data_IF_147549966129
#
_entry.id   IF_147549966129
#
_cell.length_a   1.000
_cell.length_b   1.000
_cell.length_c   1.000
_cell.angle_alpha   90.00
_cell.angle_beta   90.00
_cell.angle_gamma   90.00
#
_symmetry.space_group_name_H-M   'P 1'
#
loop_
_entity.id
_entity.type
_entity.pdbx_description
1 polymer ?
#
# COMPACT_ATOMS: atom_id res chain seq x y z
N UNK A 1 -23.56 12.77 -5.37
CA UNK A 1 -23.02 11.72 -5.13
C UNK A 1 -22.51 11.72 -3.27
N UNK A 2 -23.04 11.32 -2.27
CA UNK A 2 -23.05 11.88 -0.86
C UNK A 2 -21.51 11.29 -0.40
N UNK A 3 -21.21 12.33 0.23
CA UNK A 3 -19.88 11.62 0.68
C UNK A 3 -20.10 11.24 2.47
N UNK A 4 -21.39 10.54 2.21
CA UNK A 4 -21.81 10.28 4.20
C UNK A 4 -21.24 9.06 4.23
N UNK A 5 -20.72 8.39 3.37
CA UNK A 5 -20.66 6.93 3.41
C UNK A 5 -19.45 6.43 4.22
N UNK A 6 -18.02 7.22 4.45
CA UNK A 6 -17.05 7.58 4.76
C UNK A 6 -16.91 6.98 6.27
N UNK A 7 -17.20 7.10 7.18
CA UNK A 7 -17.38 6.90 8.42
C UNK A 7 -17.68 5.73 9.32
N UNK A 8 -18.35 4.78 8.29
CA UNK A 8 -18.42 3.45 9.22
C UNK A 8 -17.33 2.78 9.92
N UNK A 9 -17.02 2.82 10.90
CA UNK A 9 -16.41 2.21 11.74
C UNK A 9 -16.61 0.44 11.43
N UNK A 10 -15.69 -0.04 10.47
CA UNK A 10 -16.05 -1.11 10.51
C UNK A 10 -14.60 -2.18 10.75
N UNK A 11 -15.24 -3.05 11.86
CA UNK A 11 -14.12 -4.08 12.24
C UNK A 11 -13.68 -5.23 11.23
N UNK A 12 -12.74 -5.61 11.53
CA UNK A 12 -12.48 -6.51 10.57
C UNK A 12 -10.88 -7.23 11.02
N UNK A 13 -10.59 -8.40 10.07
CA UNK A 13 -9.02 -8.72 10.46
C UNK A 13 -8.26 -8.21 9.66
N UNK A 14 -6.98 -8.25 9.80
CA UNK A 14 -5.91 -7.82 9.06
C UNK A 14 -4.98 -9.11 9.31
N UNK A 15 -4.80 -9.81 7.94
CA UNK A 15 -3.38 -11.00 8.27
C UNK A 15 -2.46 -10.54 7.95
N UNK A 16 -1.46 -9.91 8.90
CA UNK A 16 -0.25 -8.97 8.28
C UNK A 16 0.74 -9.64 8.10
N UNK A 17 0.96 -11.27 8.18
CA UNK A 17 1.98 -12.23 7.58
C UNK A 17 1.96 -13.29 7.88
N UNK A 18 2.00 -14.49 7.05
CA UNK A 18 2.05 -15.71 7.03
C UNK A 18 3.32 -16.27 7.53
N UNK A 19 3.60 -17.50 8.52
CA UNK A 19 4.85 -17.82 8.75
C UNK A 19 4.35 -19.70 8.69
N UNK A 20 5.27 -20.21 8.91
CA UNK A 20 5.26 -21.55 9.13
C UNK A 20 4.93 -22.29 10.08
N UNK A 21 4.45 -21.60 11.30
CA UNK A 21 3.64 -21.78 12.23
C UNK A 21 1.98 -21.29 11.83
N UNK A 22 1.95 -20.99 10.73
CA UNK A 22 0.63 -20.02 10.51
C UNK A 22 -0.12 -18.69 10.04
N UNK A 23 -1.14 -18.29 10.31
CA UNK A 23 -1.44 -16.97 9.60
C UNK A 23 -1.18 -16.18 11.18
N UNK A 24 -0.59 -14.94 10.94
CA UNK A 24 -0.78 -14.08 12.15
C UNK A 24 -1.34 -13.16 11.57
N UNK A 25 -2.88 -13.15 12.08
CA UNK A 25 -3.68 -12.46 11.97
C UNK A 25 -4.17 -11.37 13.37
N UNK A 26 -4.79 -10.31 13.09
CA UNK A 26 -5.06 -9.48 14.54
C UNK A 26 -6.11 -8.74 14.24
N UNK A 27 -7.16 -8.30 15.07
CA UNK A 27 -8.32 -8.07 14.88
C UNK A 27 -8.37 -5.85 14.75
N UNK A 28 -8.71 -5.50 14.10
CA UNK A 28 -8.78 -3.97 13.87
C UNK A 28 -9.77 -3.32 13.64
N UNK A 29 -9.63 -2.15 13.40
CA UNK A 29 -10.88 -1.10 13.49
C UNK A 29 -10.43 -0.49 12.32
N UNK A 30 -11.02 -0.58 11.21
CA UNK A 30 -10.84 0.61 10.06
C UNK A 30 -11.53 1.82 10.31
N UNK A 31 -10.86 3.22 10.49
CA UNK A 31 -11.61 4.50 10.39
C UNK A 31 -10.13 5.44 10.21
N UNK A 32 -11.44 6.43 9.13
CA UNK A 32 -10.18 7.68 8.96
C UNK A 32 -9.03 7.41 7.54
N UNK A 33 -9.55 6.05 6.94
CA UNK A 33 -8.40 5.74 5.90
C UNK A 33 -6.94 4.70 7.04
N UNK A 34 -6.90 4.92 8.26
CA UNK A 34 -5.74 3.83 8.84
C UNK A 34 -6.32 2.51 9.31
N UNK A 35 -5.84 1.83 10.20
CA UNK A 35 -6.38 0.90 11.38
C UNK A 35 -6.17 1.10 12.64
N UNK A 36 -6.73 0.62 13.76
CA UNK A 36 -6.48 0.92 15.17
C UNK A 36 -6.65 -0.06 15.69
N UNK A 37 -5.34 -0.68 16.29
CA UNK A 37 -5.28 -1.16 17.50
C UNK A 37 -5.37 -1.66 18.77
N UNK A 38 -5.96 -2.02 19.89
CA UNK A 38 -5.26 -1.97 21.20
C UNK A 38 -4.15 -2.84 21.72
N UNK A 39 -3.92 -2.17 22.69
CA UNK A 39 -2.36 -2.75 23.08
C UNK A 39 -2.11 -4.33 23.19
N UNK A 40 -3.60 -5.48 23.33
CA UNK A 40 -4.01 -6.58 22.89
C UNK A 40 -3.53 -6.89 22.05
N UNK A 41 -3.88 -6.37 21.36
CA UNK A 41 -3.81 -6.94 19.84
C UNK A 41 -2.45 -6.98 19.29
N UNK A 42 -2.06 -5.97 19.73
CA UNK A 42 -0.38 -5.38 19.56
C UNK A 42 0.28 -6.66 20.42
N UNK A 43 0.02 -7.19 21.57
CA UNK A 43 0.58 -7.90 22.32
C UNK A 43 0.98 -9.38 21.20
N UNK A 44 -0.03 -9.71 20.55
CA UNK A 44 -0.20 -10.54 19.88
C UNK A 44 0.47 -10.41 18.77
N UNK A 45 0.20 -9.67 18.23
CA UNK A 45 1.18 -9.19 16.85
C UNK A 45 2.80 -8.97 17.19
N UNK A 46 3.03 -8.58 18.34
CA UNK A 46 4.16 -8.49 18.65
C UNK A 46 4.68 -9.78 19.19
N UNK A 47 4.43 -10.91 19.60
CA UNK A 47 4.45 -11.78 21.46
C UNK A 47 5.33 -10.94 21.98
N UNK A 48 4.77 -10.41 22.74
CA UNK A 48 5.22 -9.92 24.10
C UNK A 48 4.10 -9.00 25.04
N UNK A 49 4.50 -9.14 26.03
CA UNK A 49 3.58 -9.01 26.93
C UNK A 49 3.13 -7.35 26.97
N UNK A 50 1.61 -7.31 27.63
CA UNK A 50 0.92 -5.88 26.85
C UNK A 50 1.91 -4.64 27.82
N UNK A 51 2.42 -4.96 29.02
CA UNK A 51 3.35 -3.63 29.71
C UNK A 51 4.57 -3.56 28.93
N UNK A 52 5.62 -4.61 27.91
CA UNK A 52 6.49 -4.37 27.30
C UNK A 52 5.88 -3.29 26.42
N UNK A 53 4.48 -4.11 25.46
CA UNK A 53 3.77 -2.91 24.38
C UNK A 53 4.06 -1.12 25.08
N UNK A 54 3.53 -1.64 26.32
CA UNK A 54 2.83 -0.15 26.75
C UNK A 54 3.99 0.81 27.40
N UNK A 55 4.92 0.58 27.34
CA UNK A 55 6.73 0.96 27.32
C UNK A 55 7.27 1.50 26.58
N UNK A 56 6.75 0.80 25.50
CA UNK A 56 7.36 1.03 23.84
C UNK A 56 6.72 2.13 23.30
N UNK A 57 5.30 2.36 23.37
CA UNK A 57 4.21 3.11 23.12
C UNK A 57 4.52 4.87 23.71
N UNK A 58 4.72 4.73 25.22
CA UNK A 58 5.41 5.79 26.06
C UNK A 58 6.59 6.40 26.04
N UNK A 59 7.60 5.37 25.72
CA UNK A 59 8.96 6.30 24.95
C UNK A 59 8.64 6.54 23.44
N UNK A 60 7.72 6.14 22.99
CA UNK A 60 7.99 6.73 21.32
C UNK A 60 6.77 8.28 21.65
N UNK A 61 6.55 8.23 22.61
CA UNK A 61 5.83 9.98 22.82
C UNK A 61 6.56 11.01 23.51
N UNK A 62 7.14 9.90 24.40
CA UNK A 62 8.19 10.83 25.09
C UNK A 62 9.63 11.12 24.36
N UNK A 63 10.23 10.57 23.50
CA UNK A 63 11.11 10.99 22.46
C UNK A 63 10.83 12.08 21.33
N UNK A 64 8.96 12.22 21.29
CA UNK A 64 8.55 13.05 20.59
C UNK A 64 8.57 12.80 19.08
N UNK A 65 8.69 11.14 18.70
CA UNK A 65 8.57 10.35 17.77
C UNK A 65 7.02 10.78 17.14
N UNK A 66 6.37 10.60 18.16
CA UNK A 66 4.29 10.88 17.72
C UNK A 66 4.26 11.54 18.66
N UNK A 67 2.85 12.02 18.40
CA UNK A 67 2.14 13.13 18.63
C UNK A 67 0.77 11.85 19.45
N UNK A 68 0.87 11.93 20.81
CA UNK A 68 -0.50 11.30 21.42
C UNK A 68 -2.01 11.62 20.76
N UNK A 69 -1.82 12.94 21.10
CA UNK A 69 -3.64 13.66 20.42
C UNK A 69 -3.93 13.07 19.22
N UNK A 70 -3.03 12.71 17.61
CA UNK A 70 -2.70 12.30 16.74
C UNK A 70 -3.43 10.92 16.87
N UNK A 71 -2.28 10.03 17.44
CA UNK A 71 -2.38 8.22 17.19
C UNK A 71 -3.31 7.95 18.49
N UNK A 72 -3.66 8.28 19.39
CA UNK A 72 -4.36 7.64 20.38
C UNK A 72 -5.69 7.86 20.02
N UNK A 73 -6.63 6.83 20.72
CA UNK A 73 -8.30 7.57 20.44
C UNK A 73 -9.11 6.46 21.95
N UNK A 74 -9.91 6.98 22.43
CA UNK A 74 -10.39 6.31 23.28
C UNK A 74 -11.52 5.73 22.98
N UNK A 75 -12.18 4.50 22.47
CA UNK A 75 -12.92 3.77 21.80
C UNK A 75 -13.92 2.63 22.55
N UNK A 76 -15.08 2.84 22.84
CA UNK A 76 -15.84 1.70 23.37
C UNK A 76 -16.30 2.38 24.81
N UNK A 77 -17.49 2.46 24.46
CA UNK A 77 -18.28 2.42 25.35
C UNK A 77 -19.08 1.07 24.97
N UNK A 78 -19.02 -0.19 24.57
CA UNK A 78 -20.23 -1.37 24.72
C UNK A 78 -20.57 -1.36 25.75
N UNK A 79 -22.07 -2.04 25.30
CA UNK A 79 -22.87 -1.81 26.05
C UNK A 79 -22.55 -3.53 27.32
N UNK A 80 -21.62 -3.80 27.22
CA UNK A 80 -20.44 -4.79 27.91
C UNK A 80 -19.28 -4.60 28.84
N UNK A 81 -18.85 -3.15 28.48
CA UNK A 81 -17.67 -2.96 29.01
C UNK A 81 -18.12 -1.39 28.71
N UNK A 82 -18.11 -0.87 30.33
CA UNK A 82 -17.85 1.01 30.89
C UNK A 82 -16.68 1.49 31.32
N UNK A 83 -15.83 0.92 30.50
CA UNK A 83 -14.60 1.36 30.41
C UNK A 83 -13.81 1.42 28.67
N UNK A 84 -13.65 2.90 28.53
CA UNK A 84 -13.30 3.17 27.33
C UNK A 84 -11.46 2.66 27.10
N UNK A 85 -11.18 1.38 25.71
CA UNK A 85 -10.23 1.06 25.59
C UNK A 85 -9.43 1.79 24.95
N UNK A 86 -8.11 2.31 25.12
CA UNK A 86 -6.74 3.37 23.89
C UNK A 86 -6.67 2.38 23.03
N UNK A 87 -7.10 3.01 21.87
CA UNK A 87 -6.67 2.26 20.70
C UNK A 87 -5.84 3.27 19.87
N UNK A 88 -4.74 2.67 19.09
CA UNK A 88 -3.75 3.42 18.31
C UNK A 88 -3.31 3.30 17.26
N UNK A 89 -3.17 4.17 16.16
CA UNK A 89 -2.80 4.05 14.57
C UNK A 89 -1.81 3.52 14.45
N UNK A 90 -2.06 3.07 12.67
CA UNK A 90 -1.20 2.04 12.63
C UNK A 90 0.01 3.30 12.03
N UNK A 91 0.46 4.35 13.07
CA UNK A 91 1.96 4.62 12.97
C UNK A 91 2.74 4.67 13.82
N UNK A 92 1.81 4.43 15.22
CA UNK A 92 1.99 3.78 16.44
C UNK A 92 2.37 2.21 16.45
N UNK A 93 1.71 1.76 15.74
CA UNK A 93 2.25 -0.22 15.22
C UNK A 93 3.43 -0.14 14.53
N UNK A 94 3.81 0.58 13.69
CA UNK A 94 4.47 0.38 12.76
C UNK A 94 6.16 0.98 13.68
N UNK A 95 6.21 2.25 14.71
CA UNK A 95 6.94 2.00 15.85
C UNK A 95 7.34 1.29 16.60
N UNK A 96 6.45 0.54 17.33
CA UNK A 96 6.45 -0.17 18.03
C UNK A 96 6.95 -1.58 17.65
N UNK A 97 6.78 -1.94 16.07
CA UNK A 97 7.42 -3.42 15.28
C UNK A 97 8.97 -2.68 15.10
N UNK A 98 9.18 -1.55 15.33
CA UNK A 98 10.73 -1.39 15.15
C UNK A 98 11.77 -1.58 16.11
N UNK A 99 10.84 -1.01 17.42
CA UNK A 99 11.19 -1.03 18.78
C UNK A 99 11.64 -2.54 19.24
N UNK A 100 10.61 -3.14 18.80
CA UNK A 100 10.18 -4.67 19.75
C UNK A 100 11.09 -5.83 19.47
N UNK A 101 12.12 -6.01 20.21
CA UNK A 101 12.91 -7.28 20.14
C UNK A 101 12.04 -8.61 20.15
N UNK A 102 11.86 -9.03 18.83
CA UNK A 102 11.00 -10.63 19.22
C UNK A 102 11.24 -11.52 17.89
N UNK A 103 10.46 -12.49 17.54
CA UNK A 103 10.68 -12.93 16.99
C UNK A 103 9.52 -12.80 15.58
N UNK A 104 8.35 -12.27 16.18
CA UNK A 104 7.21 -11.77 15.59
C UNK A 104 7.62 -10.39 15.28
N UNK A 105 8.38 -9.47 16.08
CA UNK A 105 9.05 -8.23 15.46
C UNK A 105 10.13 -8.44 14.16
N UNK A 106 10.72 -9.42 13.96
CA UNK A 106 11.37 -9.58 13.15
C UNK A 106 10.65 -9.82 11.80
N UNK A 107 9.75 -10.97 12.51
CA UNK A 107 9.09 -11.06 10.45
C UNK A 107 8.02 -9.63 10.00
N UNK A 108 7.69 -9.20 11.26
CA UNK A 108 6.85 -8.02 11.10
C UNK A 108 8.32 -6.96 10.07
N UNK A 109 8.67 -6.59 10.68
CA UNK A 109 9.83 -5.95 9.95
C UNK A 109 10.27 -6.61 8.49
N UNK A 110 10.75 -7.84 8.73
CA UNK A 110 11.13 -8.09 7.36
C UNK A 110 9.61 -8.03 6.26
N UNK A 111 8.28 -8.60 6.50
CA UNK A 111 7.64 -8.12 5.76
C UNK A 111 6.96 -6.34 5.54
N UNK A 112 6.95 -6.19 6.23
CA UNK A 112 7.16 -4.50 6.00
C UNK A 112 8.31 -4.25 5.28
N UNK A 113 9.36 -4.35 5.22
CA UNK A 113 10.24 -3.71 4.12
C UNK A 113 10.27 -4.52 3.11
N UNK A 114 9.79 -5.57 2.60
CA UNK A 114 9.60 -6.39 1.36
C UNK A 114 8.08 -5.90 0.58
N UNK A 115 7.54 -5.14 1.44
CA UNK A 115 6.27 -4.32 0.92
C UNK A 115 6.71 -2.92 0.56
N UNK A 116 7.49 -2.04 1.28
CA UNK A 116 8.57 -0.91 0.65
C UNK A 116 9.18 -1.33 -0.20
N UNK A 117 10.04 -2.13 -0.51
CA UNK A 117 10.70 -2.96 -1.66
C UNK A 117 10.17 -3.22 -2.96
N UNK A 118 9.12 -3.76 -2.78
CA UNK A 118 8.08 -3.83 -3.86
C UNK A 118 7.41 -2.66 -4.81
N UNK A 119 7.84 -1.71 -3.62
CA UNK A 119 6.92 -0.21 -4.25
C UNK A 119 7.81 0.20 -4.35
N UNK A 120 9.07 1.00 -3.83
CA UNK A 120 10.09 1.47 -4.82
C UNK A 120 10.97 0.81 -5.55
N UNK A 121 10.43 -0.53 -6.26
CA UNK A 121 11.51 -0.90 -7.57
C UNK A 121 9.90 -1.11 -8.79
N UNK A 122 8.87 -1.75 -8.06
CA UNK A 122 7.78 -1.49 -9.11
C UNK A 122 6.39 -0.35 -9.07
N UNK A 123 6.87 0.68 -8.37
CA UNK A 123 5.96 1.84 -8.46
C UNK A 123 4.21 1.72 -7.42
N UNK A 124 3.93 0.08 -7.34
CA UNK A 124 2.99 -0.34 -6.63
C UNK A 124 3.34 -1.53 -5.78
N UNK A 125 2.38 -1.76 -4.65
CA UNK A 125 2.26 -3.06 -4.07
C UNK A 125 0.50 -3.11 -3.82
N UNK A 126 0.36 -4.79 -4.19
CA UNK A 126 -0.97 -5.42 -4.17
C UNK A 126 -1.15 -6.63 -3.65
N UNK A 127 -2.43 -6.51 -2.82
CA UNK A 127 -2.65 -7.55 -1.95
C UNK A 127 -4.30 -8.39 -2.46
N UNK A 128 -3.56 -9.34 -3.86
CA UNK A 128 -4.20 -10.37 -4.39
C UNK A 128 -5.48 -10.43 -3.73
N UNK A 129 -5.16 -11.24 -2.69
CA UNK A 129 -6.32 -11.82 -1.99
C UNK A 129 -7.45 -11.06 -1.64
N UNK A 130 -6.94 -9.91 -0.83
CA UNK A 130 -8.10 -8.66 -0.36
C UNK A 130 -8.65 -8.04 -1.63
N UNK A 131 -7.96 -7.93 -2.60
CA UNK A 131 -9.05 -7.61 -4.23
C UNK A 131 -9.55 -8.05 -4.66
N UNK A 132 -9.72 -9.65 -4.34
CA UNK A 132 -11.01 -11.11 -5.30
C UNK A 132 -11.49 -10.56 -4.07
N UNK A 133 -11.62 -10.33 -2.84
CA UNK A 133 -12.50 -10.86 -1.33
C UNK A 133 -13.70 -9.97 -1.31
N UNK A 134 -12.85 -8.56 -1.32
CA UNK A 134 -13.80 -7.29 -1.59
C UNK A 134 -13.95 -6.68 -2.58
N UNK A 135 -14.52 -7.54 -3.69
CA UNK A 135 -14.87 -7.33 -5.03
C UNK A 135 -15.67 -6.42 -5.40
N UNK A 136 -15.29 -5.00 -5.14
CA UNK A 136 -15.99 -3.23 -4.96
C UNK A 136 -15.69 -2.26 -5.43
N UNK A 137 -15.04 -1.62 -4.32
CA UNK A 137 -13.95 -0.41 -4.19
C UNK A 137 -12.94 -0.11 -4.84
N UNK A 138 -12.42 -0.91 -3.96
CA UNK A 138 -10.51 -0.64 -4.29
C UNK A 138 -10.24 -1.61 -5.33
N UNK A 139 -11.05 -2.35 -5.93
CA UNK A 139 -10.78 -3.41 -7.38
C UNK A 139 -11.12 -2.14 -8.13
N UNK A 140 -12.24 -1.65 -8.62
CA UNK A 140 -12.83 -0.45 -9.29
C UNK A 140 -11.51 0.75 -9.21
N UNK A 141 -11.26 1.33 -8.30
CA UNK A 141 -10.23 2.28 -7.84
C UNK A 141 -9.13 1.73 -8.71
N UNK A 142 -8.56 0.27 -8.46
CA UNK A 142 -7.36 0.27 -9.30
C UNK A 142 -7.63 -0.09 -10.86
N UNK A 143 -8.77 -0.82 -11.49
CA UNK A 143 -9.44 -0.52 -12.49
C UNK A 143 -9.15 1.12 -13.11
N UNK A 144 -9.40 1.95 -12.46
CA UNK A 144 -9.38 3.38 -13.33
C UNK A 144 -8.09 3.74 -13.46
N UNK A 145 -7.64 3.89 -12.18
CA UNK A 145 -5.34 4.07 -12.12
C UNK A 145 -5.24 3.36 -13.73
N UNK A 146 -5.21 2.28 -13.75
CA UNK A 146 -5.27 1.72 -14.98
C UNK A 146 -5.39 2.25 -16.13
N UNK A 147 -6.51 2.46 -16.75
CA UNK A 147 -7.28 3.16 -17.14
C UNK A 147 -7.04 4.58 -17.38
N UNK A 148 -6.21 5.64 -16.63
CA UNK A 148 -5.93 6.44 -16.66
C UNK A 148 -4.14 6.63 -16.81
N UNK A 149 -3.73 5.32 -16.84
CA UNK A 149 -2.07 5.29 -16.95
C UNK A 149 -2.36 4.99 -18.26
N UNK A 150 -3.12 4.19 -19.18
CA UNK A 150 -3.24 3.86 -20.69
C UNK A 150 -3.27 5.15 -21.47
N UNK A 151 -4.16 5.85 -20.65
CA UNK A 151 -5.10 7.17 -21.33
C UNK A 151 -3.83 7.64 -21.84
N UNK A 152 -3.14 8.36 -20.31
CA UNK A 152 -1.85 9.38 -20.21
C UNK A 152 -0.48 8.51 -21.79
N UNK A 153 -0.61 7.59 -21.22
CA UNK A 153 0.20 7.09 -22.52
C UNK A 153 -0.51 7.04 -23.99
N UNK A 154 -1.39 6.78 -24.22
CA UNK A 154 -2.18 6.95 -25.78
C UNK A 154 -2.12 8.43 -26.05
N UNK A 155 -2.22 9.22 -25.33
CA UNK A 155 -2.35 10.74 -25.09
C UNK A 155 -0.75 11.39 -25.52
N UNK A 156 0.28 10.88 -24.68
CA UNK A 156 1.43 11.29 -25.17
C UNK A 156 2.55 10.72 -26.35
N UNK A 157 1.57 9.42 -26.80
CA UNK A 157 2.00 9.07 -28.61
C UNK A 157 1.22 10.04 -29.28
N UNK A 158 0.16 9.97 -29.68
CA UNK A 158 -1.02 10.98 -30.32
C UNK A 158 -0.03 12.38 -30.26
N UNK A 159 0.11 13.38 -29.05
CA UNK A 159 1.29 14.66 -29.59
C UNK A 159 2.31 14.39 -29.93
N UNK A 160 3.12 13.27 -29.60
CA UNK A 160 4.34 12.99 -30.19
C UNK A 160 4.11 13.00 -31.86
N UNK A 161 3.05 12.20 -32.54
CA UNK A 161 2.42 12.25 -34.06
C UNK A 161 2.15 13.24 -34.34
N UNK A 162 1.57 14.42 -33.62
CA UNK A 162 1.36 15.46 -34.10
C UNK A 162 2.32 16.29 -34.49
N UNK A 163 2.89 16.68 -33.60
CA UNK A 163 4.00 17.52 -33.44
C UNK A 163 4.76 17.06 -34.54
N UNK A 164 5.36 15.78 -34.76
CA UNK A 164 6.12 14.81 -35.62
C UNK A 164 5.38 15.37 -37.39
N UNK A 165 4.28 15.37 -37.29
CA UNK A 165 2.78 15.87 -38.27
C UNK A 165 3.31 16.81 -38.93
N UNK A 166 3.63 17.96 -37.80
CA UNK A 166 4.03 19.53 -38.53
C UNK A 166 5.21 19.72 -39.01
N UNK A 167 6.39 18.84 -38.99
CA UNK A 167 7.04 18.92 -39.92
C UNK A 167 6.96 19.22 -41.43
N UNK A 168 8.13 20.36 -41.83
CA UNK A 168 7.65 20.10 -43.30
C UNK A 168 8.39 19.29 -44.16
N UNK A 169 8.98 18.41 -43.94
CA UNK A 169 9.44 17.13 -44.83
C UNK A 169 8.27 15.87 -44.19
N UNK A 170 7.40 16.19 -43.71
CA UNK A 170 6.54 14.70 -43.33
C UNK A 170 5.90 13.90 -44.37
N UNK A 171 6.69 12.75 -44.38
CA UNK A 171 5.82 11.86 -45.42
C UNK A 171 5.56 10.34 -44.18
N UNK A 172 4.11 9.84 -44.08
CA UNK A 172 3.99 8.94 -43.46
C UNK A 172 4.29 7.68 -44.07
N UNK A 173 4.92 7.54 -45.13
CA UNK A 173 5.38 6.53 -45.85
C UNK A 173 6.94 6.33 -45.47
N UNK A 174 7.70 7.29 -45.72
CA UNK A 174 8.90 7.44 -45.60
C UNK A 174 9.62 6.30 -44.33
N UNK A 175 10.73 5.42 -44.45
CA UNK A 175 11.14 4.50 -43.79
C UNK A 175 11.35 5.24 -42.50
N UNK A 176 12.12 6.69 -42.89
CA UNK A 176 12.71 7.01 -41.32
C UNK A 176 11.59 7.45 -40.47
N UNK A 177 9.78 7.85 -40.94
CA UNK A 177 9.05 7.80 -40.39
C UNK A 177 8.66 6.90 -39.56
N UNK A 178 8.74 5.69 -40.11
CA UNK A 178 7.58 4.02 -39.27
C UNK A 178 9.41 3.76 -38.45
N UNK A 179 10.42 4.09 -38.76
CA UNK A 179 11.51 3.63 -37.54
C UNK A 179 11.53 4.46 -36.84
N UNK A 180 10.99 6.07 -36.72
CA UNK A 180 10.76 7.02 -35.54
C UNK A 180 9.54 6.45 -34.65
N UNK A 181 8.29 6.43 -35.34
CA UNK A 181 7.20 5.83 -34.69
C UNK A 181 7.35 4.50 -33.69
N UNK A 182 8.32 3.15 -34.37
CA UNK A 182 8.32 2.30 -33.93
C UNK A 182 9.53 2.11 -33.27
N UNK A 183 10.39 3.40 -32.91
CA UNK A 183 11.52 3.64 -31.81
C UNK A 183 10.83 4.33 -30.35
N UNK A 184 9.81 5.32 -30.54
CA UNK A 184 9.00 5.75 -29.71
C UNK A 184 7.82 5.16 -29.19
N UNK A 185 7.79 3.71 -29.74
CA UNK A 185 6.55 2.96 -29.34
C UNK A 185 7.96 1.84 -28.32
N UNK A 186 8.39 1.36 -28.61
CA UNK A 186 9.44 0.45 -28.18
C UNK A 186 9.71 1.68 -26.66
N UNK A 187 10.36 2.38 -26.83
CA UNK A 187 11.02 3.75 -25.68
C UNK A 187 9.84 3.97 -24.71
N UNK A 188 8.63 3.63 -25.09
CA UNK A 188 7.39 3.56 -24.05
C UNK A 188 7.41 2.48 -23.89
N UNK A 189 7.65 1.36 -24.60
CA UNK A 189 7.05 0.45 -23.58
C UNK A 189 8.84 -0.36 -22.49
N UNK A 190 9.37 0.12 -23.23
CA UNK A 190 11.25 -0.07 -22.35
C UNK A 190 11.21 0.87 -21.23
N UNK A 191 10.53 1.98 -20.55
CA UNK A 191 10.22 2.46 -19.72
C UNK A 191 10.16 2.07 -18.78
N UNK A 192 8.64 0.86 -19.20
CA UNK A 192 8.27 -0.34 -18.07
C UNK A 192 9.34 -1.78 -17.63
N UNK A 193 10.25 -1.57 -18.74
CA UNK A 193 11.32 -2.97 -18.26
C UNK A 193 12.83 -2.09 -17.53
N UNK A 194 12.74 -1.07 -17.35
CA UNK A 194 13.85 -0.30 -16.72
C UNK A 194 13.78 -0.39 -14.72
N UNK A 195 12.59 -1.00 -14.49
CA UNK A 195 12.06 -1.40 -12.84
C UNK A 195 11.90 -2.32 -12.57
N UNK A 196 12.22 -3.23 -13.82
CA UNK A 196 12.40 -4.91 -13.44
C UNK A 196 13.83 -5.03 -13.33
N UNK A 197 14.25 -5.75 -12.03
CA UNK A 197 15.59 -6.67 -12.14
C UNK A 197 15.86 -7.70 -13.20
N UNK A 198 16.78 -7.85 -14.15
CA UNK A 198 16.90 -8.67 -14.41
C UNK A 198 16.99 -10.15 -14.34
N UNK A 199 16.38 -10.81 -14.96
CA UNK A 199 16.09 -12.59 -14.90
C UNK A 199 14.60 -12.93 -14.84
N UNK A 200 13.50 -12.58 -15.58
CA UNK A 200 12.95 -13.24 -16.16
C UNK A 200 12.54 -13.39 -17.50
N UNK A 201 12.28 -14.56 -18.31
CA UNK A 201 12.03 -14.86 -19.50
C UNK A 201 10.26 -13.88 -20.20
N UNK A 202 10.33 -13.59 -21.03
CA UNK A 202 9.32 -13.02 -21.37
C UNK A 202 8.04 -13.94 -21.88
N UNK A 203 6.71 -13.19 -20.66
CA UNK A 203 5.69 -14.14 -21.29
C UNK A 203 5.01 -13.82 -22.44
N UNK A 204 4.40 -14.69 -23.28
CA UNK A 204 4.41 -14.83 -24.22
C UNK A 204 2.90 -14.66 -23.92
N UNK A 205 2.07 -14.13 -24.68
CA UNK A 205 0.38 -14.10 -24.81
C UNK A 205 0.10 -14.22 -26.06
#
# INVERSE_FOLDING_TARGET
MNTEDLTKDTKGEIVIYQSEEGRVSVDVLFQDETVWLPIEQMSILFGKSRSTINEHILNIYKEGELSEADTMRKIGISDFSTKPTNFYNLDVVISVGYRVHSVQGTRFRQWATQRIHEYIIKGYTLDDERLKGNGGRYFRELLQRIRDIRSSERNLYQQVTDIYATAVDYDPKAEITRQFFATVQRKSRTRIHYLSPAGDEPIRI
#
